data_IF_734243333919
#
_entry.id   IF_734243333919
#
_cell.length_a   1.000
_cell.length_b   1.000
_cell.length_c   1.000
_cell.angle_alpha   90.00
_cell.angle_beta   90.00
_cell.angle_gamma   90.00
#
_symmetry.space_group_name_H-M   'P 1'
#
loop_
_entity.id
_entity.type
_entity.pdbx_description
1 polymer ?
#
# COMPACT_ATOMS: atom_id res chain seq x y z
N UNK A 1 -7.00 59.03 40.79
CA UNK A 1 -6.19 58.74 40.07
C UNK A 1 -6.14 57.45 39.77
N UNK A 2 -6.61 56.58 40.76
CA UNK A 2 -7.03 55.23 40.83
C UNK A 2 -8.40 54.76 39.96
N UNK A 3 -9.18 55.42 39.57
CA UNK A 3 -10.20 55.01 38.53
C UNK A 3 -10.09 54.85 36.92
N UNK A 4 -8.70 55.72 36.86
CA UNK A 4 -8.29 55.77 35.64
C UNK A 4 -7.87 54.48 35.46
N UNK A 5 -7.09 54.20 36.41
CA UNK A 5 -6.04 53.05 35.80
C UNK A 5 -6.47 51.75 35.96
N UNK A 6 -7.98 51.23 36.37
CA UNK A 6 -8.98 50.33 36.36
C UNK A 6 -9.38 50.29 35.28
N UNK A 7 -9.84 51.61 34.62
CA UNK A 7 -10.96 51.58 33.64
C UNK A 7 -9.88 51.12 32.22
N UNK A 8 -8.50 51.88 32.25
CA UNK A 8 -7.47 51.07 31.31
C UNK A 8 -7.19 49.44 31.07
N UNK A 9 -7.21 49.10 32.31
CA UNK A 9 -7.04 47.40 32.50
C UNK A 9 -7.96 46.62 31.98
N UNK A 10 -9.58 46.83 32.41
CA UNK A 10 -10.77 46.43 31.58
C UNK A 10 -10.97 46.45 30.24
N UNK A 11 -10.77 47.80 29.64
CA UNK A 11 -10.75 47.82 28.27
C UNK A 11 -9.46 47.40 27.39
N UNK A 12 -7.92 46.78 27.72
CA UNK A 12 -7.06 45.78 27.58
C UNK A 12 -7.97 44.69 27.82
N UNK A 13 -8.22 44.27 28.66
CA UNK A 13 -8.95 42.85 28.65
C UNK A 13 -10.07 42.74 27.55
N UNK A 14 -10.88 43.52 27.69
CA UNK A 14 -12.33 43.34 26.36
C UNK A 14 -11.56 43.43 25.21
N UNK A 15 -10.58 43.45 24.56
CA UNK A 15 -10.32 43.99 23.57
C UNK A 15 -9.15 42.50 22.64
N UNK A 16 -8.55 42.00 23.79
CA UNK A 16 -7.88 40.93 23.78
C UNK A 16 -8.71 39.77 23.89
N UNK A 17 -9.78 39.79 24.61
CA UNK A 17 -10.80 38.27 25.65
C UNK A 17 -11.69 38.50 24.07
N UNK A 18 -11.78 39.21 23.09
CA UNK A 18 -12.48 38.73 21.97
C UNK A 18 -11.82 37.93 20.47
N UNK A 19 -10.79 38.06 20.24
CA UNK A 19 -10.39 37.06 19.51
C UNK A 19 -9.99 35.59 19.95
N UNK A 20 -10.34 35.54 21.28
CA UNK A 20 -10.24 33.76 21.51
C UNK A 20 -11.47 33.54 21.10
N UNK A 21 -12.71 33.44 20.76
CA UNK A 21 -13.50 32.77 19.98
C UNK A 21 -12.77 32.42 18.65
N UNK A 22 -11.67 31.13 18.60
CA UNK A 22 -11.31 30.29 17.85
C UNK A 22 -12.86 29.11 17.79
N UNK A 23 -13.39 29.56 16.90
CA UNK A 23 -14.14 28.27 16.73
C UNK A 23 -13.52 27.36 16.72
N UNK A 24 -13.91 26.33 17.37
CA UNK A 24 -12.98 25.08 16.80
C UNK A 24 -13.18 24.52 14.97
N UNK A 25 -12.03 24.84 14.86
CA UNK A 25 -11.87 24.16 13.26
C UNK A 25 -12.25 22.84 13.76
N UNK A 26 -13.68 22.69 12.60
CA UNK A 26 -14.76 21.03 12.50
C UNK A 26 -13.22 20.30 12.41
N UNK A 27 -12.82 19.41 13.67
CA UNK A 27 -12.08 18.82 13.52
C UNK A 27 -11.61 17.90 12.62
N UNK A 28 -11.05 18.14 11.25
CA UNK A 28 -10.72 17.51 10.15
C UNK A 28 -11.11 16.02 11.16
N UNK A 29 -12.19 15.20 10.66
CA UNK A 29 -11.89 14.16 11.35
C UNK A 29 -10.56 13.04 10.70
N UNK A 30 -10.08 12.58 11.96
CA UNK A 30 -8.95 12.49 11.20
C UNK A 30 -8.77 11.10 10.56
N UNK A 31 -8.99 10.61 9.61
CA UNK A 31 -9.44 10.22 8.58
C UNK A 31 -8.95 8.64 9.16
N UNK A 32 -9.65 7.85 10.24
CA UNK A 32 -9.39 6.33 10.13
C UNK A 32 -9.03 6.14 9.12
N UNK A 33 -7.72 5.46 9.40
CA UNK A 33 -7.43 4.12 8.51
C UNK A 33 -7.85 3.24 8.80
N UNK A 34 -8.68 2.56 8.09
CA UNK A 34 -9.36 1.19 7.89
C UNK A 34 -8.60 0.29 6.97
N UNK A 35 -8.55 -1.10 7.47
CA UNK A 35 -7.99 -1.73 6.88
C UNK A 35 -8.60 -2.01 4.80
N UNK A 36 -10.05 -1.43 4.97
CA UNK A 36 -10.56 -1.53 3.91
C UNK A 36 -10.00 -0.39 3.21
N UNK A 37 -9.63 0.72 3.54
CA UNK A 37 -8.76 1.95 3.28
C UNK A 37 -7.43 1.98 2.66
N UNK A 38 -6.49 0.89 3.51
CA UNK A 38 -5.72 0.62 2.94
C UNK A 38 -5.42 -0.23 1.76
N UNK A 39 -6.11 -1.42 2.11
CA UNK A 39 -6.24 -2.74 0.85
C UNK A 39 -6.58 -1.84 -0.53
N UNK A 40 -7.44 -0.81 -0.65
CA UNK A 40 -7.94 -0.01 -1.87
C UNK A 40 -6.97 0.96 -2.27
N UNK A 41 -6.22 1.31 -1.29
CA UNK A 41 -5.01 2.92 -1.87
C UNK A 41 -4.05 1.85 -2.46
N UNK A 42 -3.84 0.47 -1.70
CA UNK A 42 -2.69 -0.29 -2.46
C UNK A 42 -3.13 -0.77 -3.60
N UNK A 43 -4.33 -1.33 -3.83
CA UNK A 43 -4.70 -1.91 -4.91
C UNK A 43 -4.98 -1.01 -6.22
N UNK A 44 -5.00 0.64 -5.93
CA UNK A 44 -5.44 1.72 -7.15
C UNK A 44 -4.16 1.94 -7.85
N UNK A 45 -2.98 1.68 -6.60
CA UNK A 45 -1.65 1.61 -7.27
C UNK A 45 -0.73 0.66 -7.89
N UNK A 46 -1.54 -0.42 -7.04
CA UNK A 46 -0.83 -1.50 -8.05
C UNK A 46 -1.50 -1.92 -8.96
N UNK A 47 -3.21 -1.86 -9.85
CA UNK A 47 -3.67 -1.45 -11.43
C UNK A 47 -2.69 -0.41 -11.78
N UNK A 48 -2.64 1.00 -11.56
CA UNK A 48 -1.45 1.82 -12.18
C UNK A 48 -0.44 1.52 -12.58
N UNK A 49 0.71 0.55 -11.59
CA UNK A 49 2.01 0.49 -11.96
C UNK A 49 1.78 -1.13 -13.16
N UNK A 50 0.97 -1.85 -12.67
CA UNK A 50 0.43 -3.72 -13.62
C UNK A 50 0.41 -3.02 -14.90
N UNK A 51 -0.62 -1.94 -15.27
CA UNK A 51 -0.83 -1.21 -16.34
C UNK A 51 0.36 -0.69 -16.93
N UNK A 52 1.12 -0.12 -15.89
CA UNK A 52 2.57 0.75 -17.18
C UNK A 52 3.41 -0.63 -17.41
N UNK A 53 3.02 -1.48 -16.20
CA UNK A 53 4.27 -2.73 -16.83
C UNK A 53 3.54 -3.46 -17.83
N UNK A 54 2.61 -3.78 -18.11
CA UNK A 54 2.17 -4.20 -19.31
C UNK A 54 2.10 -3.57 -20.84
N UNK A 55 2.14 -2.14 -20.40
CA UNK A 55 2.86 -1.24 -21.99
C UNK A 55 4.42 -1.65 -22.03
N UNK A 56 4.69 -1.91 -21.57
CA UNK A 56 6.42 -2.54 -21.82
C UNK A 56 6.86 -3.53 -22.50
N UNK A 57 6.18 -3.73 -24.26
CA UNK A 57 6.43 -4.62 -24.39
C UNK A 57 7.61 -5.62 -25.27
N UNK A 58 8.87 -4.64 -24.94
CA UNK A 58 10.15 -4.45 -25.21
C UNK A 58 11.41 -4.62 -24.37
N UNK A 59 12.29 -5.26 -24.94
CA UNK A 59 13.32 -4.88 -23.98
C UNK A 59 14.57 -4.38 -24.40
N UNK A 60 14.65 -2.93 -24.09
CA UNK A 60 15.59 -1.89 -24.58
C UNK A 60 15.91 -1.51 -23.14
N UNK A 61 17.23 -0.58 -22.89
CA UNK A 61 17.90 -0.01 -21.95
C UNK A 61 16.48 0.84 -20.81
N UNK A 62 16.37 1.50 -21.89
CA UNK A 62 14.89 2.60 -21.19
C UNK A 62 14.24 1.92 -20.55
N UNK A 63 13.23 0.97 -21.26
CA UNK A 63 11.93 -0.15 -21.19
C UNK A 63 12.73 -0.72 -19.37
N UNK A 64 13.80 -1.48 -19.51
CA UNK A 64 14.53 -1.77 -18.03
C UNK A 64 14.27 -0.95 -17.17
N UNK A 65 15.05 0.53 -17.30
CA UNK A 65 15.27 1.10 -16.48
C UNK A 65 13.82 1.71 -15.63
N UNK A 66 12.63 2.21 -16.57
CA UNK A 66 11.18 2.26 -16.25
C UNK A 66 10.89 0.84 -15.50
N UNK A 67 10.82 -0.20 -15.73
CA UNK A 67 10.36 -2.02 -15.66
C UNK A 67 11.44 -1.50 -13.84
N UNK A 68 12.29 -1.38 -13.90
CA UNK A 68 12.84 -1.68 -12.27
C UNK A 68 12.15 -0.68 -11.66
N UNK A 69 12.07 1.32 -12.04
CA UNK A 69 11.51 1.99 -11.41
C UNK A 69 9.79 1.41 -10.68
N UNK A 70 9.19 1.26 -11.87
CA UNK A 70 7.64 0.51 -11.55
C UNK A 70 7.69 -0.40 -10.40
N UNK A 71 8.51 -1.46 -10.59
CA UNK A 71 8.40 -2.42 -9.17
C UNK A 71 9.01 -2.00 -8.06
N UNK A 72 10.06 -1.15 -7.68
CA UNK A 72 10.31 -0.85 -6.69
C UNK A 72 9.58 0.32 -6.06
N UNK A 73 8.69 0.99 -7.34
CA UNK A 73 7.47 1.57 -6.45
C UNK A 73 6.42 0.56 -5.83
N UNK A 74 6.50 -0.58 -7.19
CA UNK A 74 5.08 -1.31 -6.54
C UNK A 74 5.83 -1.88 -4.44
N UNK A 75 6.96 -2.36 -4.80
CA UNK A 75 7.24 -2.81 -3.34
C UNK A 75 6.83 -1.80 -2.20
N UNK A 76 7.72 -0.64 -2.11
CA UNK A 76 7.33 0.78 -1.69
C UNK A 76 5.80 0.81 -1.28
N UNK A 77 4.87 0.91 -2.28
CA UNK A 77 3.60 0.93 -2.22
C UNK A 77 3.09 -0.07 -1.43
N UNK A 78 3.72 -1.91 -0.93
CA UNK A 78 3.42 -2.96 -0.51
C UNK A 78 4.08 -2.51 1.06
N UNK A 79 5.22 -1.96 1.21
CA UNK A 79 5.63 -1.24 2.30
C UNK A 79 5.14 -0.41 3.29
N UNK A 80 4.12 0.84 2.54
CA UNK A 80 3.54 1.97 3.29
C UNK A 80 2.03 1.47 3.27
N UNK A 81 1.62 0.35 3.52
CA UNK A 81 0.80 -1.04 3.54
C UNK A 81 0.91 -1.75 4.76
N UNK A 82 1.71 -2.16 4.58
CA UNK A 82 2.16 -2.59 5.64
C UNK A 82 2.79 -1.72 7.07
N UNK A 83 3.15 -0.96 7.03
CA UNK A 83 3.68 0.02 8.21
C UNK A 83 2.03 0.92 8.65
N UNK A 84 0.77 1.05 7.20
CA UNK A 84 -0.11 1.36 7.95
C UNK A 84 -1.16 0.24 8.77
N UNK A 85 -0.96 -1.20 8.04
CA UNK A 85 -1.58 -1.99 8.75
C UNK A 85 -0.77 -2.64 10.04
N UNK A 86 0.55 -2.66 10.54
CA UNK A 86 1.06 -2.50 11.46
C UNK A 86 1.22 -1.04 12.40
N UNK A 87 0.66 -0.21 12.15
CA UNK A 87 0.50 0.96 13.17
C UNK A 87 -0.59 0.87 14.58
N UNK A 88 -1.25 -0.39 14.64
CA UNK A 88 -2.13 -0.42 15.62
C UNK A 88 -3.11 1.20 15.57
N UNK A 89 -3.47 1.49 14.48
CA UNK A 89 -3.94 2.78 14.28
C UNK A 89 -5.52 2.65 13.59
N UNK A 90 -5.31 0.99 12.98
CA UNK A 90 -6.53 0.60 12.28
C UNK A 90 -7.50 0.35 13.45
N UNK A 91 -8.47 1.15 12.73
CA UNK A 91 -10.10 0.97 13.91
C UNK A 91 -10.37 -0.34 13.35
N UNK A 92 -10.87 -1.43 13.86
CA UNK A 92 -11.64 -2.32 13.17
C UNK A 92 -13.23 -2.14 13.38
N UNK A 93 -13.32 -1.55 12.21
CA UNK A 93 -15.04 -1.24 11.31
C UNK A 93 -15.81 -2.66 11.48
N UNK A 94 -16.60 -2.73 12.01
CA UNK A 94 -17.67 -3.66 11.28
C UNK A 94 -17.84 -4.18 9.69
N UNK A 95 -16.96 -4.02 9.06
CA UNK A 95 -16.90 -3.74 7.90
C UNK A 95 -16.50 -5.12 7.66
N UNK A 96 -16.97 -5.92 6.47
CA UNK A 96 -17.26 -7.15 6.54
C UNK A 96 -15.48 -7.15 6.18
N UNK A 97 -14.69 -8.31 6.66
CA UNK A 97 -13.49 -8.51 6.71
C UNK A 97 -13.56 -9.78 5.44
N UNK A 98 -14.37 -10.28 4.98
CA UNK A 98 -14.54 -11.01 3.66
C UNK A 98 -14.15 -9.65 2.01
N UNK A 99 -14.61 -8.31 2.34
CA UNK A 99 -14.24 -7.09 1.18
C UNK A 99 -12.44 -6.80 1.14
N UNK A 100 -12.05 -6.98 2.82
CA UNK A 100 -10.65 -6.42 2.33
C UNK A 100 -9.77 -7.65 1.89
N UNK A 101 -10.30 -9.31 2.05
CA UNK A 101 -9.56 -10.55 1.64
C UNK A 101 -10.13 -10.40 0.43
N UNK A 102 -10.99 -9.72 -0.30
CA UNK A 102 -11.25 -9.78 -1.83
C UNK A 102 -10.49 -9.34 -2.39
N UNK A 103 -10.49 -7.98 -1.55
CA UNK A 103 -9.33 -6.72 -2.67
C UNK A 103 -8.18 -7.05 -2.71
N UNK A 104 -7.51 -7.40 -1.15
CA UNK A 104 -6.18 -7.99 -0.91
C UNK A 104 -5.56 -9.47 -1.92
N UNK A 105 -6.77 -9.96 -2.08
CA UNK A 105 -6.78 -11.35 -3.67
C UNK A 105 -6.76 -10.59 -4.61
N UNK A 106 -7.38 -9.68 -4.77
CA UNK A 106 -7.25 -9.15 -6.10
C UNK A 106 -5.56 -8.39 -6.85
N UNK A 107 -5.27 -7.85 -5.42
CA UNK A 107 -3.81 -7.67 -5.41
C UNK A 107 -3.11 -8.42 -5.69
N UNK A 108 -3.22 -9.40 -5.14
CA UNK A 108 -2.33 -10.10 -5.25
C UNK A 108 -2.41 -11.29 -6.40
N UNK A 109 -3.61 -11.39 -6.91
CA UNK A 109 -3.48 -12.01 -8.30
C UNK A 109 -3.12 -11.09 -9.05
N UNK A 110 -3.12 -9.71 -9.16
CA UNK A 110 -3.00 -9.20 -10.61
C UNK A 110 -1.66 -8.73 -10.86
N UNK A 111 -0.52 -8.93 -9.74
CA UNK A 111 0.84 -9.21 -9.41
C UNK A 111 1.40 -10.35 -10.00
N UNK A 112 0.30 -11.60 -9.58
CA UNK A 112 0.74 -12.77 -9.69
C UNK A 112 0.62 -13.46 -11.39
N UNK A 113 -0.22 -12.28 -12.08
CA UNK A 113 -0.46 -12.54 -13.55
C UNK A 113 0.58 -11.63 -13.96
N UNK A 114 0.87 -10.49 -13.41
CA UNK A 114 1.58 -9.12 -14.44
C UNK A 114 3.19 -9.48 -14.63
N UNK A 115 3.74 -10.29 -13.40
CA UNK A 115 5.02 -10.36 -13.04
C UNK A 115 5.02 -11.50 -14.00
N UNK A 116 5.20 -13.08 -14.18
CA UNK A 116 5.59 -13.69 -15.44
C UNK A 116 5.60 -13.20 -17.04
N UNK A 117 5.12 -12.90 -17.77
CA UNK A 117 5.45 -12.12 -18.60
C UNK A 117 6.43 -11.22 -18.83
N UNK A 118 6.38 -9.92 -17.78
CA UNK A 118 7.23 -9.01 -17.36
C UNK A 118 8.43 -9.46 -17.26
N UNK A 119 8.70 -10.24 -16.66
CA UNK A 119 10.52 -11.34 -16.31
C UNK A 119 10.52 -11.78 -16.90
N UNK A 120 9.93 -12.55 -18.27
CA UNK A 120 10.62 -12.96 -19.57
C UNK A 120 11.10 -12.10 -20.29
N UNK A 121 10.13 -11.11 -20.47
CA UNK A 121 11.08 -9.56 -21.01
C UNK A 121 12.27 -8.90 -20.25
N UNK A 122 12.01 -8.80 -19.24
CA UNK A 122 12.97 -7.62 -18.04
C UNK A 122 13.86 -8.91 -17.41
N UNK A 123 14.29 -9.92 -17.59
CA UNK A 123 14.66 -11.20 -16.73
C UNK A 123 15.92 -10.45 -15.34
N UNK A 124 15.90 -9.09 -15.46
CA UNK A 124 16.54 -8.51 -14.00
C UNK A 124 15.88 -7.98 -13.07
N UNK A 125 14.20 -8.29 -13.28
CA UNK A 125 13.31 -8.46 -12.52
C UNK A 125 13.44 -9.29 -11.63
N UNK A 126 13.91 -10.51 -12.03
CA UNK A 126 13.96 -11.86 -10.96
C UNK A 126 13.98 -11.63 -9.96
N UNK A 127 15.27 -10.89 -8.82
CA UNK A 127 15.28 -10.69 -8.10
C UNK A 127 14.46 -9.89 -7.10
N UNK A 128 13.97 -8.80 -7.54
CA UNK A 128 13.37 -8.04 -7.07
C UNK A 128 12.11 -8.67 -6.80
N UNK A 129 11.72 -10.24 -7.33
CA UNK A 129 10.49 -10.77 -7.19
C UNK A 129 10.23 -11.70 -5.50
N UNK A 130 11.65 -12.11 -5.41
CA UNK A 130 11.48 -11.96 -3.73
C UNK A 130 10.93 -10.76 -2.58
N UNK A 131 11.35 -9.82 -2.88
CA UNK A 131 11.40 -8.80 -2.15
C UNK A 131 9.75 -8.50 -2.12
N UNK A 132 9.16 -8.71 -3.07
CA UNK A 132 7.51 -8.88 -3.72
C UNK A 132 6.53 -9.28 -2.62
N UNK A 133 7.53 -11.05 -2.70
CA UNK A 133 6.70 -12.20 -2.13
C UNK A 133 7.04 -11.54 -0.16
N UNK A 134 7.97 -11.46 0.16
CA UNK A 134 8.36 -11.31 1.52
C UNK A 134 7.35 -9.73 1.73
N UNK A 135 7.67 -8.63 1.41
CA UNK A 135 6.30 -7.85 1.61
C UNK A 135 4.73 -7.52 1.56
N UNK A 136 4.43 -8.37 0.61
CA UNK A 136 3.35 -9.12 0.70
C UNK A 136 2.73 -9.87 1.88
N UNK A 137 3.76 -11.04 2.12
CA UNK A 137 3.42 -12.22 3.35
C UNK A 137 3.09 -10.77 4.49
N UNK A 138 4.32 -10.16 4.91
CA UNK A 138 4.17 -9.18 5.65
C UNK A 138 2.58 -7.87 5.66
N UNK A 139 2.00 -7.89 4.74
CA UNK A 139 0.87 -7.47 4.74
C UNK A 139 0.05 -7.99 5.06
N UNK A 140 0.13 -8.94 4.21
CA UNK A 140 -1.10 -10.85 5.14
C UNK A 140 -1.25 -10.86 6.16
N UNK A 141 -0.02 -10.88 6.72
CA UNK A 141 0.34 -11.36 8.44
C UNK A 141 0.00 -9.95 9.31
N UNK A 142 0.05 -9.07 9.03
CA UNK A 142 -0.08 -7.25 9.64
C UNK A 142 -1.94 -6.87 9.34
N UNK A 143 -2.65 -7.65 8.47
CA UNK A 143 -4.08 -7.84 8.16
C UNK A 143 -4.56 -9.04 8.56
N UNK A 144 -4.51 -9.77 8.87
CA UNK A 144 -4.73 -10.76 9.45
C UNK A 144 -4.87 -10.69 11.19
N UNK A 145 -3.79 -9.85 11.57
CA UNK A 145 -4.40 -9.92 13.17
C UNK A 145 -5.65 -9.10 13.20
N UNK A 146 -6.21 -7.98 12.27
CA UNK A 146 -7.49 -7.32 12.22
C UNK A 146 -8.51 -7.97 11.39
N UNK A 147 -8.38 -8.50 10.83
CA UNK A 147 -9.47 -9.18 9.59
C UNK A 147 -9.33 -10.74 9.95
N UNK A 148 -10.17 -11.35 10.61
CA UNK A 148 -9.71 -13.01 11.12
C UNK A 148 -10.16 -13.59 9.86
N UNK A 149 -9.28 -14.62 9.62
CA UNK A 149 -9.11 -15.55 8.84
C UNK A 149 -8.72 -15.04 6.77
N UNK A 150 -8.14 -13.84 7.47
CA UNK A 150 -7.30 -13.72 5.76
C UNK A 150 -6.11 -14.33 5.24
N UNK A 151 -5.28 -15.49 6.28
CA UNK A 151 -4.41 -15.94 5.61
C UNK A 151 -5.11 -17.44 5.41
N UNK A 152 -6.39 -18.38 5.67
CA UNK A 152 -6.81 -18.94 4.88
C UNK A 152 -7.04 -18.91 3.32
N UNK A 153 -7.92 -17.52 2.91
CA UNK A 153 -8.23 -17.28 1.84
C UNK A 153 -6.99 -17.18 0.74
N UNK A 154 -5.88 -16.40 1.49
CA UNK A 154 -4.65 -16.07 0.42
C UNK A 154 -3.70 -17.08 0.34
N UNK A 155 -3.96 -18.36 1.27
CA UNK A 155 -2.58 -19.16 1.05
C UNK A 155 -2.68 -20.09 -0.15
N UNK A 156 -4.16 -19.92 -0.69
CA UNK A 156 -4.46 -20.90 -1.81
C UNK A 156 -4.72 -20.17 -3.25
N UNK A 157 -4.17 -18.82 -2.83
CA UNK A 157 -3.77 -17.94 -4.35
C UNK A 157 -1.96 -18.00 -4.29
N UNK A 158 -1.39 -17.77 -2.97
CA UNK A 158 -0.36 -17.82 -2.61
C UNK A 158 0.10 -18.84 -2.91
N UNK A 159 0.00 -20.05 -3.21
CA UNK A 159 0.42 -21.36 -3.42
C UNK A 159 0.17 -21.73 -5.36
N UNK A 160 -0.86 -20.69 -5.99
CA UNK A 160 -1.39 -21.04 -7.21
C UNK A 160 -0.07 -20.17 -7.74
N UNK A 161 0.13 -18.79 -7.04
CA UNK A 161 1.50 -17.81 -8.02
C UNK A 161 2.56 -18.84 -7.81
N UNK A 162 2.73 -19.11 -6.79
CA UNK A 162 4.59 -19.63 -6.16
C UNK A 162 4.41 -20.83 -7.02
N UNK A 163 2.99 -21.73 -7.90
CA UNK A 163 3.16 -22.07 -8.84
C UNK A 163 3.97 -21.49 -10.09
N UNK A 164 3.56 -20.70 -10.52
CA UNK A 164 3.62 -20.45 -11.74
C UNK A 164 4.99 -19.57 -11.65
N UNK A 165 5.57 -18.90 -10.58
CA UNK A 165 6.82 -18.27 -10.45
C UNK A 165 7.97 -19.17 -10.29
N UNK A 166 7.71 -20.89 -9.33
CA UNK A 166 8.65 -22.00 -9.45
C UNK A 166 8.26 -22.69 -11.15
N UNK A 167 7.49 -22.10 -12.05
CA UNK A 167 7.60 -22.79 -13.54
C UNK A 167 8.66 -21.67 -14.33
N UNK A 168 8.45 -20.18 -13.98
CA UNK A 168 9.44 -19.12 -14.28
C UNK A 168 10.98 -19.25 -14.19
N UNK A 169 11.25 -19.50 -12.86
CA UNK A 169 12.56 -19.88 -11.97
C UNK A 169 13.15 -21.03 -13.01
N UNK A 170 12.29 -22.17 -12.99
CA UNK A 170 13.21 -22.95 -13.88
C UNK A 170 13.05 -22.69 -15.26
N UNK A 171 12.33 -22.31 -15.91
CA UNK A 171 12.17 -21.59 -17.58
C UNK A 171 13.70 -20.65 -17.51
N UNK A 172 13.96 -19.96 -16.71
CA UNK A 172 15.24 -19.04 -16.85
C UNK A 172 16.04 -19.82 -16.79
N UNK A 173 16.30 -20.52 -15.62
CA UNK A 173 17.42 -21.37 -15.48
C UNK A 173 17.15 -22.16 -16.68
N UNK A 174 16.46 -22.73 -16.86
CA UNK A 174 16.64 -24.29 -18.27
C UNK A 174 17.71 -22.57 -19.88
N UNK A 175 16.83 -21.76 -19.95
CA UNK A 175 17.20 -20.50 -20.39
C UNK A 175 18.82 -20.41 -20.56
N UNK A 176 18.90 -19.95 -19.26
CA UNK A 176 20.32 -19.93 -18.76
C UNK A 176 21.80 -21.51 -19.14
N UNK A 177 21.21 -22.22 -19.55
CA UNK A 177 21.52 -23.64 -19.81
C UNK A 177 21.03 -23.64 -21.46
N UNK A 178 21.18 -22.68 -21.75
CA UNK A 178 20.64 -22.88 -23.17
C UNK A 178 19.56 -24.66 -23.96
N UNK A 179 18.89 -24.45 -23.18
CA UNK A 179 17.87 -25.87 -23.14
C UNK A 179 16.54 -25.38 -23.67
#
# INVERSE_FOLDING_TARGET
>A
MLFARVASFLFAVLTFGLLASANPVPEAEKRAVTSESVVSNLQTTVNSITSQLQALKTNTPENSLKAQTLVNQLIVAIETANTQASSGLLIKRAESDEAVADVLSSVVSDIGEIFPPVIVIFPILGPLIASIDFALHELVISLDVVVFGLIGTLNGLLFGIAGILRGLGLTLFLGLLGL
#
